data_IF_210959627200
#
_entry.id   IF_210959627200
#
_cell.length_a   1.000
_cell.length_b   1.000
_cell.length_c   1.000
_cell.angle_alpha   90.00
_cell.angle_beta   90.00
_cell.angle_gamma   90.00
#
_symmetry.space_group_name_H-M   'P 1'
#
loop_
_entity.id
_entity.type
_entity.pdbx_description
1 polymer ?
#
# COMPACT_ATOMS: atom_id res chain seq x y z
N UNK A 1 -13.41 -7.61 6.86
CA UNK A 1 -12.47 -7.70 5.30
C UNK A 1 -11.42 -6.69 5.75
N UNK A 2 -10.04 -7.67 5.54
CA UNK A 2 -8.88 -6.77 5.63
C UNK A 2 -8.20 -6.00 4.37
N UNK A 3 -7.67 -4.35 4.12
CA UNK A 3 -8.01 -4.18 2.71
C UNK A 3 -6.02 -4.63 2.58
N UNK A 4 -6.02 -4.68 1.11
CA UNK A 4 -4.74 -4.65 0.78
C UNK A 4 -4.26 -3.61 -0.08
N UNK A 5 -3.71 -2.73 0.20
CA UNK A 5 -3.49 -1.62 -1.03
C UNK A 5 -2.20 -1.97 -2.03
N UNK A 6 -1.81 -1.99 -2.86
CA UNK A 6 -0.80 -1.84 -4.08
C UNK A 6 -0.59 -0.53 -4.61
N UNK A 7 0.48 0.16 -4.15
CA UNK A 7 0.53 1.45 -4.52
C UNK A 7 2.10 1.61 -5.05
N UNK A 8 2.25 2.40 -5.95
CA UNK A 8 3.45 2.61 -6.59
C UNK A 8 3.50 4.61 -7.87
N UNK A 9 4.61 4.54 -7.85
CA UNK A 9 4.78 5.49 -8.33
C UNK A 9 4.94 5.60 -10.08
N UNK A 10 4.45 4.25 -9.95
CA UNK A 10 4.39 3.66 -11.67
C UNK A 10 3.13 3.07 -11.79
N UNK A 11 2.69 2.25 -12.66
CA UNK A 11 1.38 1.96 -12.85
C UNK A 11 0.79 0.64 -11.97
N UNK A 12 1.46 0.38 -11.12
CA UNK A 12 1.58 -0.52 -9.85
C UNK A 12 1.17 -2.24 -9.98
N UNK A 13 2.05 -2.64 -11.25
CA UNK A 13 1.74 -4.07 -11.37
C UNK A 13 2.47 -4.85 -11.14
N UNK A 14 3.89 -3.94 -10.66
CA UNK A 14 4.26 -5.10 -10.07
C UNK A 14 4.06 -5.36 -8.43
N UNK A 15 3.61 -4.07 -7.60
CA UNK A 15 3.37 -4.21 -5.79
C UNK A 15 2.22 -4.91 -6.39
N UNK A 16 0.98 -4.87 -6.91
CA UNK A 16 -0.22 -5.73 -7.08
C UNK A 16 -0.12 -7.51 -7.29
N UNK A 17 1.08 -7.96 -8.84
CA UNK A 17 1.32 -9.30 -8.89
C UNK A 17 2.34 -9.74 -7.67
N UNK A 18 3.01 -8.98 -6.84
CA UNK A 18 3.65 -9.95 -5.61
C UNK A 18 2.80 -9.64 -4.75
N UNK A 19 2.44 -8.81 -3.94
CA UNK A 19 1.61 -8.70 -3.32
C UNK A 19 0.37 -9.50 -3.23
N UNK A 20 -0.23 -9.80 -4.95
CA UNK A 20 -1.53 -10.76 -4.72
C UNK A 20 -0.69 -12.62 -4.54
N UNK A 21 0.43 -12.37 -4.90
CA UNK A 21 1.65 -14.09 -5.00
C UNK A 21 1.49 -14.11 -3.38
N UNK A 22 1.77 -13.20 -2.55
CA UNK A 22 2.05 -13.42 -1.60
C UNK A 22 1.10 -13.65 -0.72
N UNK A 23 0.05 -12.58 -0.51
CA UNK A 23 -1.02 -13.05 -0.24
C UNK A 23 -1.98 -14.18 -0.23
N UNK A 24 -1.39 -15.52 -1.82
CA UNK A 24 -2.41 -16.46 -2.36
C UNK A 24 -1.60 -17.12 -1.04
N UNK A 25 -0.94 -17.22 -0.46
CA UNK A 25 -0.20 -18.08 0.68
C UNK A 25 -1.17 -17.85 1.84
N UNK A 26 -2.18 -17.40 1.94
CA UNK A 26 -2.71 -17.14 3.15
C UNK A 26 -4.13 -17.61 3.12
N UNK A 27 -5.21 -18.36 3.92
CA UNK A 27 -6.33 -18.80 3.84
C UNK A 27 -7.27 -17.61 4.23
N UNK A 28 -7.11 -16.22 3.48
CA UNK A 28 -8.23 -15.10 4.20
C UNK A 28 -8.72 -14.50 2.66
N UNK A 29 -9.31 -13.51 2.27
CA UNK A 29 -10.30 -12.75 1.63
C UNK A 29 -9.52 -11.79 1.95
N UNK A 30 -9.21 -10.76 1.25
CA UNK A 30 -8.62 -9.17 1.02
C UNK A 30 -9.58 -8.14 0.13
N UNK A 31 -9.86 -7.37 0.26
CA UNK A 31 -10.39 -6.11 -0.31
C UNK A 31 -9.10 -5.56 -0.94
N UNK A 32 -8.64 -5.43 -2.39
CA UNK A 32 -7.41 -5.30 -3.23
C UNK A 32 -7.85 -3.52 -3.69
N UNK A 33 -6.96 -3.20 -3.43
CA UNK A 33 -6.43 -1.69 -4.08
C UNK A 33 -5.48 -1.63 -4.65
N UNK A 34 -5.58 -0.86 -6.00
CA UNK A 34 -4.66 0.03 -6.94
C UNK A 34 -4.56 0.90 -6.82
N UNK A 35 -3.55 1.84 -6.02
CA UNK A 35 -3.08 3.22 -6.36
C UNK A 35 -1.77 3.30 -7.13
N UNK A 36 -2.17 2.92 -8.60
CA UNK A 36 -1.32 3.86 -9.04
C UNK A 36 -0.77 5.68 -9.46
N UNK A 37 0.44 5.81 -9.80
CA UNK A 37 1.29 7.04 -10.46
C UNK A 37 1.39 8.08 -8.77
N UNK A 38 1.11 7.58 -7.83
CA UNK A 38 1.83 8.23 -6.92
C UNK A 38 3.02 8.98 -6.72
N UNK A 39 2.84 10.69 -7.10
CA UNK A 39 4.54 10.87 -8.18
C UNK A 39 5.34 11.78 -7.35
N UNK A 40 4.03 12.45 -5.95
CA UNK A 40 4.54 14.20 -5.61
C UNK A 40 4.05 13.56 -4.37
N UNK A 41 4.90 14.56 -3.19
CA UNK A 41 4.37 14.41 -1.98
C UNK A 41 2.90 14.23 -1.46
N UNK A 42 2.31 15.20 -2.16
CA UNK A 42 1.05 15.62 -1.62
C UNK A 42 -0.02 14.50 -2.60
N UNK A 43 0.39 13.75 -3.40
CA UNK A 43 -0.78 12.44 -3.30
C UNK A 43 -0.24 11.43 -2.67
N UNK A 44 1.04 11.27 -2.23
CA UNK A 44 1.46 10.65 -1.06
C UNK A 44 0.94 11.16 0.42
N UNK A 45 0.48 12.20 0.29
CA UNK A 45 -0.33 12.23 1.84
C UNK A 45 -1.67 11.89 1.45
N UNK A 46 -2.40 11.91 0.50
CA UNK A 46 -3.79 11.62 0.00
C UNK A 46 -3.79 10.63 0.25
N UNK A 47 -2.35 9.64 -0.09
CA UNK A 47 -3.09 8.26 -0.31
C UNK A 47 -2.76 7.73 1.14
N UNK A 48 -1.76 7.97 2.06
CA UNK A 48 -1.86 7.80 3.32
C UNK A 48 -3.14 7.97 3.98
N UNK A 49 -3.80 9.46 3.77
CA UNK A 49 -4.94 9.75 4.06
C UNK A 49 -6.44 8.69 4.24
N UNK A 50 -6.44 8.14 2.92
CA UNK A 50 -7.21 6.86 2.30
C UNK A 50 -6.70 5.45 3.35
N UNK A 51 -5.74 5.35 3.52
CA UNK A 51 -5.10 4.28 4.00
C UNK A 51 -5.70 4.69 5.71
N UNK A 52 -5.18 5.58 6.43
CA UNK A 52 -5.38 5.83 7.18
C UNK A 52 -7.48 5.57 8.13
N UNK A 53 -7.90 6.26 6.68
CA UNK A 53 -9.48 6.69 6.84
C UNK A 53 -9.68 4.65 6.66
N UNK A 54 -9.17 4.12 5.89
CA UNK A 54 -9.68 2.32 6.27
C UNK A 54 -9.56 2.09 7.56
N UNK A 55 -8.41 2.07 7.98
CA UNK A 55 -8.12 1.76 9.16
C UNK A 55 -8.94 2.05 10.22
N UNK A 56 -9.34 3.15 10.36
CA UNK A 56 -10.96 3.94 11.28
C UNK A 56 -12.11 3.18 10.85
N UNK A 57 -12.15 2.96 9.64
CA UNK A 57 -13.62 2.19 9.30
C UNK A 57 -13.57 0.67 9.84
N UNK A 58 -12.52 0.20 9.64
CA UNK A 58 -12.61 -1.17 9.31
C UNK A 58 -11.98 -1.68 11.14
N UNK A 59 -11.42 -0.59 11.73
CA UNK A 59 -10.33 -1.08 13.42
C UNK A 59 -9.42 -2.30 12.93
N UNK A 60 -8.99 -2.34 11.75
CA UNK A 60 -7.95 -3.58 11.35
C UNK A 60 -6.94 -3.00 10.34
N UNK A 61 -5.93 -2.92 11.02
CA UNK A 61 -4.68 -1.86 10.36
C UNK A 61 -4.46 -2.89 8.64
N UNK A 62 -4.37 -2.13 7.53
CA UNK A 62 -4.42 -2.24 5.87
C UNK A 62 -3.30 -3.12 5.97
N UNK A 63 -2.81 -3.88 4.95
CA UNK A 63 -1.51 -3.70 4.33
C UNK A 63 -1.30 -3.08 3.31
N UNK A 64 -0.30 -3.12 3.02
CA UNK A 64 0.70 -1.64 2.05
C UNK A 64 1.38 -2.03 1.34
N UNK A 65 1.32 -2.93 0.09
CA UNK A 65 2.64 -2.94 -0.80
C UNK A 65 3.26 -2.16 -1.51
N UNK A 66 4.18 -1.76 -1.48
CA UNK A 66 4.69 -0.53 -2.50
C UNK A 66 5.97 -0.45 -3.16
N UNK A 67 6.16 0.02 -4.39
CA UNK A 67 7.65 0.42 -5.05
C UNK A 67 7.89 1.86 -5.51
N UNK A 68 8.70 2.36 -4.31
CA UNK A 68 8.79 3.35 -4.87
C UNK A 68 10.43 3.62 -4.67
N UNK A 69 10.58 4.64 -5.29
CA UNK A 69 12.32 5.02 -5.73
C UNK A 69 12.21 5.99 -4.62
N UNK A 70 11.52 6.98 -4.42
CA UNK A 70 11.86 8.33 -3.85
C UNK A 70 11.75 7.94 -2.50
N UNK A 71 12.32 8.43 -1.44
CA UNK A 71 12.60 8.02 -0.03
C UNK A 71 11.58 8.85 0.40
N UNK A 72 11.41 10.06 -0.10
CA UNK A 72 10.18 11.02 0.74
C UNK A 72 9.05 10.10 0.96
N UNK A 73 8.74 10.00 -0.34
CA UNK A 73 7.47 9.14 -0.73
C UNK A 73 7.17 7.93 0.16
N UNK A 74 8.01 6.85 0.38
CA UNK A 74 8.58 6.14 0.70
C UNK A 74 8.08 6.36 2.50
N UNK A 75 8.51 7.22 2.93
CA UNK A 75 8.56 7.73 4.64
C UNK A 75 6.85 8.33 4.69
N UNK A 76 6.53 8.84 3.53
CA UNK A 76 5.06 9.72 3.98
C UNK A 76 4.35 8.12 4.00
N UNK A 77 4.29 7.05 2.90
CA UNK A 77 3.84 6.15 3.35
C UNK A 77 3.88 5.00 4.35
N UNK A 78 5.45 5.07 4.66
CA UNK A 78 5.59 4.40 6.30
C UNK A 78 5.19 4.81 7.40
N UNK A 79 4.92 6.29 7.39
CA UNK A 79 3.76 6.59 8.70
C UNK A 79 2.67 6.71 8.68
N UNK A 80 1.88 5.64 7.47
CA UNK A 80 0.58 5.46 7.58
C UNK A 80 0.44 4.08 8.83
N UNK A 81 -1.03 4.00 9.03
CA UNK A 81 -1.61 3.20 10.11
C UNK A 81 -2.25 1.95 9.38
N UNK A 82 -0.84 1.52 8.76
CA UNK A 82 -0.70 0.21 7.84
C UNK A 82 0.82 -0.48 8.13
N UNK A 83 0.44 -1.79 7.85
CA UNK A 83 1.53 -2.61 7.56
C UNK A 83 2.00 -2.53 6.58
N UNK A 84 3.49 -2.05 6.49
CA UNK A 84 3.96 -1.72 4.88
C UNK A 84 4.62 -2.60 4.58
N UNK A 85 5.14 -2.99 3.56
CA UNK A 85 6.29 -3.79 2.81
C UNK A 85 6.78 -3.46 1.79
N UNK A 86 7.92 -3.17 1.46
CA UNK A 86 8.84 -2.34 0.76
C UNK A 86 9.25 -3.39 -0.30
N UNK A 87 8.88 -3.37 -1.47
CA UNK A 87 9.89 -4.42 -2.48
C UNK A 87 10.63 -4.21 -3.31
N UNK A 88 10.87 -3.23 -3.23
CA UNK A 88 12.49 -2.39 -3.46
C UNK A 88 13.55 -2.37 -2.47
N UNK A 89 13.32 -2.53 -1.28
CA UNK A 89 14.08 -2.38 -0.11
C UNK A 89 13.94 -2.86 0.82
N UNK A 90 14.28 -4.45 0.13
CA UNK A 90 14.21 -5.56 1.40
C UNK A 90 15.03 -5.84 2.43
#
# INVERSE_FOLDING_TARGET
MRTAFYISDGTGITSEVFGHALLSLFQAEFDHVTIPFVETTEKAQQTKQRINDRYKTTGVRPLVFFTFVDEQLRAIINSSEAVCYDFLNA
#
